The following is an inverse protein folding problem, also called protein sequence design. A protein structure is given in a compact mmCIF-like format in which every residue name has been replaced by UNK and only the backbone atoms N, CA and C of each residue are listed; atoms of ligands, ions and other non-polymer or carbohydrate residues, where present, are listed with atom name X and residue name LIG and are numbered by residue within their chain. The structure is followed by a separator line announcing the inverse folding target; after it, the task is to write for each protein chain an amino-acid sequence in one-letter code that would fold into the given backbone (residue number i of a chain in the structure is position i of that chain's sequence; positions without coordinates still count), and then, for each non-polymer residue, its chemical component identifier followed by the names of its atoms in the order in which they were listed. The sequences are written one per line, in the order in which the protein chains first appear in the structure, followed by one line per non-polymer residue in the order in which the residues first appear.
data_IF_249466824220
#
_entry.id   IF_249466824220
#
_cell.length_a   1.000
_cell.length_b   1.000
_cell.length_c   1.000
_cell.angle_alpha   90.00
_cell.angle_beta   90.00
_cell.angle_gamma   90.00
#
_symmetry.space_group_name_H-M   'P 1'
#
loop_
_entity.id
_entity.type
_entity.pdbx_description
1 polymer ?
#
# COMPACT_ATOMS: atom_id res chain seq x y z
N UNK A 1 7.02 -29.79 9.91
CA UNK A 1 5.50 -28.88 8.93
C UNK A 1 4.92 -29.15 10.34
N UNK A 2 4.35 -28.10 10.22
CA UNK A 2 2.74 -27.90 11.24
C UNK A 2 2.65 -26.23 10.64
N UNK A 3 1.66 -25.97 9.57
CA UNK A 3 1.04 -24.69 9.39
C UNK A 3 -0.02 -24.00 10.04
N UNK A 4 0.81 -22.93 10.76
CA UNK A 4 0.12 -21.88 11.26
C UNK A 4 -1.30 -21.62 10.18
N UNK A 5 -2.39 -21.55 10.55
CA UNK A 5 -3.48 -21.99 9.67
C UNK A 5 -3.80 -20.30 9.65
N UNK A 6 -4.99 -20.00 8.23
CA UNK A 6 -5.72 -19.54 7.84
C UNK A 6 -6.32 -18.16 8.35
N UNK A 7 -6.81 -18.78 10.12
CA UNK A 7 -7.79 -17.94 11.18
C UNK A 7 -7.38 -16.71 10.94
N UNK A 8 -6.12 -16.13 11.02
CA UNK A 8 -5.81 -14.73 12.18
C UNK A 8 -6.11 -13.66 10.77
N UNK A 9 -6.14 -13.89 9.38
CA UNK A 9 -6.52 -13.40 8.08
C UNK A 9 -7.74 -13.08 7.87
N UNK A 10 -8.46 -14.06 8.38
CA UNK A 10 -10.37 -14.25 7.76
C UNK A 10 -10.77 -13.23 8.60
N UNK A 11 -9.95 -13.32 10.11
CA UNK A 11 -10.40 -11.78 11.31
C UNK A 11 -10.71 -10.84 11.08
N UNK A 12 -10.21 -10.28 10.07
CA UNK A 12 -10.23 -8.88 9.59
C UNK A 12 -10.81 -8.53 8.34
N UNK A 13 -11.46 -9.12 7.36
CA UNK A 13 -11.93 -8.43 6.59
C UNK A 13 -13.83 -8.23 7.59
N UNK A 14 -14.25 -8.07 8.28
CA UNK A 14 -14.77 -7.82 9.09
C UNK A 14 -15.49 -6.54 10.14
N UNK A 15 -14.92 -5.67 9.79
CA UNK A 15 -14.75 -4.23 10.47
C UNK A 15 -15.02 -2.90 9.78
N UNK A 16 -16.14 -2.61 9.60
CA UNK A 16 -16.81 -0.97 9.31
C UNK A 16 -17.57 -0.72 10.37
N UNK A 17 -17.35 0.92 10.76
CA UNK A 17 -18.07 1.23 11.57
C UNK A 17 -19.02 3.00 10.52
N UNK A 18 -20.21 2.64 10.56
CA UNK A 18 -21.20 3.92 9.94
C UNK A 18 -21.23 4.47 10.85
N UNK A 19 -20.67 6.12 11.28
CA UNK A 19 -21.18 7.38 11.86
C UNK A 19 -21.04 8.72 11.03
N UNK A 20 -22.57 9.00 10.86
CA UNK A 20 -23.19 9.88 10.19
C UNK A 20 -23.47 11.06 11.10
N UNK A 21 -23.71 12.33 12.02
CA UNK A 21 -23.93 12.91 12.89
C UNK A 21 -22.73 14.56 12.53
N UNK A 22 -23.56 15.78 12.50
CA UNK A 22 -23.17 16.72 11.87
C UNK A 22 -22.74 17.94 12.97
N UNK A 23 -21.80 18.51 13.33
CA UNK A 23 -22.18 19.68 14.22
C UNK A 23 -22.88 21.05 14.20
N UNK A 24 -23.77 21.31 15.25
CA UNK A 24 -24.18 22.83 16.12
C UNK A 24 -23.21 23.81 16.78
N UNK A 25 -22.73 24.56 16.27
CA UNK A 25 -21.86 25.64 16.58
C UNK A 25 -23.15 26.50 17.88
N UNK A 26 -22.51 27.01 19.03
CA UNK A 26 -22.97 28.19 19.71
C UNK A 26 -21.68 29.08 20.05
N UNK A 27 -22.42 29.66 20.21
CA UNK A 27 -21.40 31.52 20.63
C UNK A 27 -21.50 31.67 22.07
N UNK A 28 -20.48 31.47 23.09
CA UNK A 28 -20.65 32.79 24.44
C UNK A 28 -19.39 33.36 24.53
N UNK A 29 -19.29 34.88 24.86
CA UNK A 29 -18.57 35.95 25.13
C UNK A 29 -18.64 36.11 26.55
N UNK A 30 -17.74 35.81 27.17
CA UNK A 30 -17.91 36.75 28.47
C UNK A 30 -16.30 37.65 28.60
N UNK A 31 -16.13 38.69 28.43
CA UNK A 31 -15.20 39.65 29.56
C UNK A 31 -15.12 39.80 30.44
N UNK A 32 -14.22 39.82 31.50
CA UNK A 32 -13.81 40.86 32.55
C UNK A 32 -12.55 41.06 33.23
N UNK A 33 -12.40 42.02 33.44
CA UNK A 33 -10.76 42.66 33.82
C UNK A 33 -10.48 42.69 34.98
N UNK A 34 -9.40 42.72 35.41
CA UNK A 34 -7.85 43.40 35.70
C UNK A 34 -8.08 43.59 37.49
N UNK A 35 -7.26 43.24 38.33
CA UNK A 35 -6.54 44.08 39.26
C UNK A 35 -5.09 43.69 39.94
N UNK A 36 -4.05 44.55 39.77
CA UNK A 36 -2.40 44.02 40.21
C UNK A 36 -1.97 44.94 41.35
N UNK A 37 -2.00 45.20 42.68
CA UNK A 37 -0.76 46.42 43.13
C UNK A 37 0.35 46.17 43.35
N UNK A 38 0.89 47.13 42.81
CA UNK A 38 2.33 46.89 42.90
C UNK A 38 3.52 47.10 44.44
N UNK A 39 4.17 46.69 44.69
CA UNK A 39 5.57 46.69 46.00
C UNK A 39 5.79 47.93 46.41
N UNK A 40 6.11 47.95 47.90
CA UNK A 40 7.69 47.93 47.59
C UNK A 40 8.35 47.61 48.76
N UNK A 41 9.70 47.33 49.16
CA UNK A 41 10.88 47.30 49.93
C UNK A 41 11.99 46.48 49.84
N UNK A 42 13.02 47.10 49.76
CA UNK A 42 14.61 46.26 49.60
C UNK A 42 14.97 46.74 51.25
N UNK A 43 15.70 45.50 51.54
CA UNK A 43 16.43 45.03 52.20
C UNK A 43 17.56 44.17 52.31
N UNK A 44 18.74 44.12 52.57
CA UNK A 44 19.75 43.82 52.36
C UNK A 44 20.32 42.42 53.22
N UNK A 45 20.75 41.46 52.43
CA UNK A 45 22.06 40.67 52.66
C UNK A 45 21.85 39.77 54.42
N UNK A 46 21.97 38.21 54.50
CA UNK A 46 22.91 37.78 55.01
C UNK A 46 23.17 35.89 54.05
N UNK A 47 24.49 35.60 54.39
CA UNK A 47 25.00 34.33 53.33
C UNK A 47 24.88 32.96 54.36
N UNK A 48 24.18 32.19 53.65
CA UNK A 48 24.72 30.45 52.99
C UNK A 48 24.23 29.80 54.91
N UNK A 49 23.92 28.61 54.51
CA UNK A 49 24.34 27.55 53.60
C UNK A 49 23.39 26.60 53.44
N UNK A 50 23.32 25.77 51.85
CA UNK A 50 22.71 24.99 51.11
C UNK A 50 22.13 23.38 51.98
N UNK A 51 20.52 23.25 51.71
CA UNK A 51 20.44 22.06 51.79
C UNK A 51 20.50 21.27 50.21
N UNK A 52 20.77 19.85 50.02
CA UNK A 52 20.90 19.19 49.61
C UNK A 52 20.14 19.27 47.90
N UNK A 53 20.66 19.18 46.70
CA UNK A 53 20.04 18.82 45.74
C UNK A 53 19.41 17.07 45.63
N UNK A 54 17.97 17.41 45.77
CA UNK A 54 17.70 16.28 46.07
C UNK A 54 17.02 15.68 44.29
N UNK A 55 18.02 15.10 43.75
CA UNK A 55 17.81 14.19 42.49
C UNK A 55 16.03 14.22 42.38
N UNK A 56 15.38 14.64 41.60
CA UNK A 56 14.32 14.07 41.30
C UNK A 56 14.95 12.59 40.56
N UNK A 57 15.09 11.45 41.19
CA UNK A 57 15.17 10.32 40.55
C UNK A 57 13.39 10.23 39.79
N UNK A 58 13.59 10.27 38.32
CA UNK A 58 12.40 9.82 37.78
C UNK A 58 12.18 8.59 37.78
N UNK A 59 11.79 7.66 38.28
CA UNK A 59 11.19 6.96 38.60
C UNK A 59 10.40 6.60 37.46
N UNK A 60 11.63 5.31 36.72
CA UNK A 60 11.24 5.09 35.15
C UNK A 60 10.31 4.14 35.32
N UNK A 61 8.59 4.28 35.05
CA UNK A 61 7.28 3.58 35.47
C UNK A 61 7.76 2.47 34.32
N UNK A 62 7.98 1.17 35.14
CA UNK A 62 8.45 0.14 34.22
C UNK A 62 7.13 -0.52 34.03
N UNK A 63 6.84 -0.14 32.85
CA UNK A 63 4.97 -0.80 32.02
C UNK A 63 5.07 -2.01 31.84
N UNK A 64 3.97 -2.54 32.32
CA UNK A 64 3.37 -4.11 32.14
C UNK A 64 3.83 -4.54 30.57
N UNK A 65 3.72 -5.78 29.97
CA UNK A 65 3.40 -5.86 28.69
C UNK A 65 2.05 -5.45 28.05
N UNK A 66 1.25 -5.85 28.81
CA UNK A 66 -0.35 -5.28 28.23
C UNK A 66 -0.58 -3.53 27.97
N UNK A 67 -0.02 -3.02 28.64
CA UNK A 67 0.35 -1.12 29.06
C UNK A 67 0.87 -0.84 27.78
N UNK A 68 2.40 -1.61 27.51
CA UNK A 68 2.78 -1.39 26.27
C UNK A 68 2.34 -1.54 24.95
N UNK A 69 1.81 -2.81 24.55
CA UNK A 69 0.25 -2.62 23.72
C UNK A 69 -0.20 -1.89 23.52
N UNK A 70 -1.11 -1.45 24.95
CA UNK A 70 -1.70 -0.22 24.64
C UNK A 70 -2.03 0.49 24.32
N UNK A 71 -0.25 1.20 24.55
CA UNK A 71 0.07 2.53 24.10
C UNK A 71 1.26 2.51 22.89
N UNK A 72 0.67 1.16 22.09
CA UNK A 72 1.83 1.13 20.88
C UNK A 72 3.20 0.90 20.87
N UNK A 73 3.17 0.45 22.35
CA UNK A 73 5.10 0.42 22.51
C UNK A 73 5.40 -0.61 21.90
N UNK A 74 5.17 -1.10 20.68
CA UNK A 74 5.49 -2.31 20.51
C UNK A 74 6.97 -2.96 20.40
N UNK A 75 8.12 -2.51 20.36
CA UNK A 75 9.36 -2.79 20.34
C UNK A 75 9.64 -3.10 21.87
N UNK A 76 9.39 -2.23 22.95
CA UNK A 76 9.49 -2.44 24.19
C UNK A 76 8.47 -4.03 24.91
N UNK A 77 6.97 -4.25 24.43
CA UNK A 77 6.47 -5.07 24.48
C UNK A 77 7.36 -6.20 23.82
N UNK A 78 7.90 -6.36 22.66
CA UNK A 78 9.01 -7.45 22.05
C UNK A 78 9.80 -7.75 23.06
N UNK A 79 10.80 -7.00 23.47
CA UNK A 79 11.69 -7.22 24.20
C UNK A 79 11.30 -7.92 25.56
N UNK A 80 10.57 -7.19 25.49
CA UNK A 80 10.04 -7.90 27.23
C UNK A 80 9.26 -9.79 27.08
N UNK A 81 8.77 -10.04 25.91
CA UNK A 81 8.44 -11.06 25.34
C UNK A 81 9.92 -11.87 25.05
N UNK A 82 10.57 -11.17 24.43
CA UNK A 82 12.25 -12.14 23.82
C UNK A 82 12.98 -12.03 25.50
N UNK A 83 13.30 -11.33 26.45
CA UNK A 83 13.44 -11.42 27.48
C UNK A 83 12.87 -12.85 28.22
N UNK A 84 12.03 -12.73 28.66
CA UNK A 84 10.67 -14.49 29.11
C UNK A 84 11.14 -14.83 28.02
N UNK A 85 11.18 -15.15 26.91
CA UNK A 85 11.51 -16.49 25.68
C UNK A 85 13.24 -16.97 26.42
N UNK A 86 13.89 -15.88 26.45
CA UNK A 86 15.43 -16.42 27.14
C UNK A 86 15.67 -16.97 28.03
N UNK A 87 14.60 -16.69 29.26
CA UNK A 87 14.57 -17.24 30.47
C UNK A 87 13.88 -18.25 30.06
N UNK A 88 13.03 -18.81 29.95
CA UNK A 88 12.35 -19.78 29.86
C UNK A 88 13.40 -21.00 28.83
N UNK A 89 13.91 -20.49 27.75
CA UNK A 89 14.18 -21.61 26.46
C UNK A 89 15.84 -21.45 26.39
N UNK A 90 16.41 -20.20 27.30
CA UNK A 90 18.17 -19.63 26.81
C UNK A 90 18.63 -20.83 27.69
N UNK A 91 18.63 -20.98 28.73
CA UNK A 91 19.41 -21.99 29.47
C UNK A 91 19.36 -23.49 29.22
N UNK A 92 20.79 -23.60 28.49
CA UNK A 92 21.28 -24.92 28.53
C UNK A 92 21.47 -25.26 29.92
N UNK A 93 20.68 -26.11 30.83
CA UNK A 93 20.85 -26.82 31.79
C UNK A 93 21.78 -27.49 32.17
N UNK A 94 23.03 -27.15 32.07
CA UNK A 94 24.53 -28.11 32.97
C UNK A 94 23.77 -28.53 33.98
N UNK A 95 22.48 -29.52 34.33
CA UNK A 95 22.13 -30.32 35.07
C UNK A 95 23.19 -30.76 36.40
N UNK A 96 23.70 -29.61 37.23
CA UNK A 96 24.28 -30.31 38.13
C UNK A 96 22.93 -30.62 39.22
N UNK A 97 22.97 -31.86 39.52
CA UNK A 97 21.78 -31.97 39.78
C UNK A 97 21.09 -31.79 40.79
N UNK A 98 19.73 -31.63 40.53
CA UNK A 98 18.80 -31.60 41.59
C UNK A 98 17.59 -29.89 41.89
N UNK A 99 18.12 -29.29 41.24
CA UNK A 99 17.28 -27.77 40.94
C UNK A 99 17.21 -27.69 39.78
N UNK A 100 16.39 -28.01 39.19
CA UNK A 100 15.61 -28.25 37.77
C UNK A 100 14.53 -27.09 38.26
N UNK A 101 14.81 -25.44 37.66
CA UNK A 101 13.76 -25.14 37.71
C UNK A 101 12.69 -25.22 36.79
N UNK A 102 11.41 -25.56 37.70
CA UNK A 102 10.11 -26.02 36.86
C UNK A 102 9.94 -24.78 35.88
N UNK A 103 10.07 -25.04 34.75
CA UNK A 103 9.36 -24.09 33.84
C UNK A 103 7.91 -24.77 33.81
N UNK A 104 7.03 -23.75 34.16
CA UNK A 104 5.99 -24.22 33.89
C UNK A 104 5.45 -24.34 32.76
N UNK A 105 4.10 -25.43 32.15
CA UNK A 105 3.88 -25.06 30.85
C UNK A 105 2.55 -23.72 30.70
N UNK A 106 2.30 -23.53 31.75
CA UNK A 106 1.41 -22.48 31.64
C UNK A 106 2.04 -21.14 31.07
N UNK A 107 3.17 -21.08 31.54
CA UNK A 107 4.04 -20.19 31.22
C UNK A 107 4.18 -20.01 29.89
N UNK A 108 5.31 -21.34 29.32
CA UNK A 108 4.43 -21.07 27.97
C UNK A 108 3.49 -20.65 27.49
N UNK A 109 2.63 -21.36 27.28
CA UNK A 109 1.16 -20.83 27.20
C UNK A 109 1.04 -19.58 27.29
N UNK A 110 1.09 -19.24 28.07
CA UNK A 110 0.73 -17.48 28.17
C UNK A 110 1.91 -16.67 27.60
N UNK A 111 3.39 -17.37 27.21
CA UNK A 111 4.08 -16.29 26.75
C UNK A 111 3.56 -16.67 25.39
N UNK A 112 3.50 -17.98 24.77
CA UNK A 112 2.97 -18.35 23.38
C UNK A 112 1.39 -17.18 22.76
N UNK A 113 0.84 -17.02 23.96
CA UNK A 113 -0.72 -15.97 24.04
C UNK A 113 -0.12 -14.69 23.48
N UNK A 114 0.84 -14.23 24.18
CA UNK A 114 1.54 -13.01 24.31
C UNK A 114 1.74 -12.50 23.18
N UNK A 115 2.66 -13.67 22.30
CA UNK A 115 3.74 -13.19 20.89
C UNK A 115 2.07 -13.45 20.09
N UNK A 116 1.28 -14.10 19.87
CA UNK A 116 -0.05 -13.83 19.24
C UNK A 116 -0.85 -12.29 19.40
N UNK A 117 -0.87 -12.35 20.26
CA UNK A 117 -1.29 -10.96 20.82
C UNK A 117 -0.56 -9.98 20.37
N UNK A 118 0.83 -9.62 19.89
CA UNK A 118 1.56 -8.95 19.70
C UNK A 118 1.62 -8.45 17.87
N UNK A 119 1.81 -10.18 17.87
CA UNK A 119 1.65 -10.07 16.26
C UNK A 119 0.56 -9.60 15.87
N UNK A 120 -1.00 -9.82 16.18
CA UNK A 120 -2.27 -9.31 15.89
C UNK A 120 -1.71 -7.72 15.81
N UNK A 121 -1.63 -6.84 16.92
CA UNK A 121 -1.31 -5.40 16.93
C UNK A 121 -0.22 -5.34 16.16
N UNK A 122 1.01 -5.84 15.84
CA UNK A 122 1.66 -5.47 14.66
C UNK A 122 1.20 -5.72 13.02
N UNK A 123 0.44 -6.67 13.15
CA UNK A 123 -0.09 -6.92 11.71
C UNK A 123 -1.65 -5.51 11.68
N UNK A 124 -2.43 -5.83 12.33
CA UNK A 124 -3.17 -4.01 12.72
C UNK A 124 -2.47 -2.85 12.20
N UNK A 125 -1.17 -2.46 12.59
CA UNK A 125 -0.33 -1.30 12.30
C UNK A 125 -0.12 -1.15 10.99
N UNK A 126 0.52 -2.59 10.13
CA UNK A 126 0.99 -2.50 9.18
C UNK A 126 -0.33 -2.01 8.06
N UNK A 127 -1.77 -2.84 8.33
CA UNK A 127 -2.93 -3.14 7.34
C UNK A 127 -3.31 -1.81 7.55
N UNK A 128 -3.83 -0.43 8.68
CA UNK A 128 -4.21 0.47 8.65
C UNK A 128 -3.44 1.43 8.24
N UNK A 129 -2.16 1.58 7.99
CA UNK A 129 -1.20 2.18 7.63
C UNK A 129 -1.09 2.35 5.82
N UNK A 130 -1.56 1.13 5.68
CA UNK A 130 -1.67 0.63 4.24
C UNK A 130 -2.70 0.90 3.24
N UNK A 131 -3.99 0.75 3.84
CA UNK A 131 -5.32 0.72 3.59
C UNK A 131 -6.22 1.79 3.78
N UNK A 132 -5.40 3.12 4.51
CA UNK A 132 -6.00 4.09 4.44
C UNK A 132 -4.90 5.41 4.44
N UNK A 133 -5.02 6.62 3.82
CA UNK A 133 -4.40 7.81 4.31
C UNK A 133 -3.48 7.73 5.42
N UNK A 134 -2.55 7.52 6.16
CA UNK A 134 -1.74 7.60 7.30
C UNK A 134 -1.69 8.91 7.78
N UNK A 135 -1.70 9.18 8.85
CA UNK A 135 -1.77 10.32 10.05
C UNK A 135 0.04 9.80 10.66
N UNK A 136 -0.03 11.27 10.88
CA UNK A 136 2.16 11.09 11.55
C UNK A 136 1.75 9.97 13.12
N UNK A 137 1.12 9.93 13.48
CA UNK A 137 0.93 8.56 14.23
C UNK A 137 1.02 7.06 14.25
N UNK A 138 0.32 7.18 13.01
CA UNK A 138 0.29 5.74 12.01
C UNK A 138 2.07 5.33 11.62
N UNK A 139 2.11 6.52 11.05
CA UNK A 139 3.84 5.86 10.37
C UNK A 139 4.71 5.87 11.92
N UNK A 140 4.46 6.52 12.74
CA UNK A 140 5.38 6.05 14.00
C UNK A 140 4.84 4.82 14.65
N UNK A 141 3.61 4.21 14.73
CA UNK A 141 3.24 2.82 14.69
C UNK A 141 4.27 1.81 13.91
N UNK A 142 3.82 2.35 12.44
CA UNK A 142 4.61 1.75 11.78
C UNK A 142 5.78 1.56 11.89
N UNK A 143 6.30 2.35 11.78
CA UNK A 143 8.17 2.00 11.98
C UNK A 143 8.53 1.18 13.67
N UNK A 144 7.70 1.43 14.69
CA UNK A 144 7.81 0.58 15.28
C UNK A 144 7.68 -1.28 15.59
N UNK A 145 6.65 -1.44 14.40
CA UNK A 145 6.32 -2.22 13.94
C UNK A 145 7.68 -3.10 13.17
N UNK A 146 7.69 -2.49 12.56
CA UNK A 146 8.70 -2.91 11.26
C UNK A 146 9.93 -3.26 11.96
N UNK A 147 10.14 -2.14 13.02
CA UNK A 147 11.59 -2.73 13.88
C UNK A 147 10.85 -3.68 14.75
N UNK A 148 10.01 -3.66 15.39
CA UNK A 148 9.67 -5.00 15.96
C UNK A 148 9.43 -6.46 14.90
N UNK A 149 9.44 -6.43 13.54
CA UNK A 149 9.90 -7.20 12.97
C UNK A 149 10.79 -8.06 12.33
N UNK A 150 11.96 -6.71 12.72
CA UNK A 150 13.41 -6.78 12.45
C UNK A 150 14.05 -7.56 13.92
N UNK A 151 13.75 -7.01 15.11
CA UNK A 151 14.03 -8.13 16.29
C UNK A 151 13.66 -9.50 16.20
N UNK A 152 11.97 -9.97 15.80
CA UNK A 152 11.63 -11.27 15.91
C UNK A 152 12.42 -11.76 13.94
N UNK A 153 12.66 -11.19 13.51
CA UNK A 153 13.45 -11.94 12.30
C UNK A 153 14.99 -12.31 12.91
N UNK A 154 15.58 -11.36 13.59
CA UNK A 154 16.89 -11.81 14.10
C UNK A 154 16.85 -12.59 14.90
N UNK A 155 15.68 -12.84 16.02
CA UNK A 155 15.89 -14.12 17.34
C UNK A 155 15.33 -15.03 16.44
N UNK A 156 14.64 -15.54 15.11
CA UNK A 156 14.52 -16.37 14.35
C UNK A 156 15.72 -17.25 13.82
N UNK A 157 16.52 -16.20 13.52
CA UNK A 157 18.35 -16.58 12.84
C UNK A 157 18.85 -17.26 14.16
N UNK A 158 18.95 -16.51 15.45
CA UNK A 158 19.60 -16.70 16.31
C UNK A 158 19.44 -18.62 16.48
N UNK A 159 18.00 -18.82 16.16
CA UNK A 159 17.71 -20.03 16.92
C UNK A 159 18.14 -21.11 16.09
N UNK A 160 17.87 -20.37 14.52
CA UNK A 160 18.33 -21.82 13.27
C UNK A 160 19.92 -21.71 13.27
N UNK A 161 20.69 -21.07 13.90
CA UNK A 161 21.70 -20.45 13.76
C UNK A 161 22.68 -21.38 15.45
N UNK A 162 21.62 -22.43 16.08
CA UNK A 162 22.39 -23.06 17.14
C UNK A 162 22.60 -24.49 17.19
N UNK A 163 23.89 -25.05 17.68
CA UNK A 163 24.61 -26.63 17.50
C UNK A 163 23.30 -27.16 17.62
N UNK A 164 23.47 -28.82 16.74
CA UNK A 164 22.86 -29.69 17.32
C UNK A 164 22.95 -30.37 18.64
N UNK A 165 21.81 -30.57 19.06
CA UNK A 165 22.05 -30.91 20.73
C UNK A 165 21.84 -29.81 22.10
N UNK A 166 21.47 -28.59 21.30
CA UNK A 166 21.45 -27.52 22.45
C UNK A 166 19.59 -27.40 22.59
N UNK A 167 19.40 -26.76 23.30
CA UNK A 167 17.88 -27.13 23.96
C UNK A 167 16.88 -26.09 22.77
N UNK A 168 16.03 -27.33 22.62
CA UNK A 168 14.89 -27.21 21.59
C UNK A 168 14.10 -25.54 21.35
N UNK A 169 13.81 -25.28 20.05
CA UNK A 169 13.53 -24.21 20.24
C UNK A 169 11.93 -24.06 20.27
N UNK A 170 11.00 -23.13 21.31
CA UNK A 170 10.13 -23.05 21.34
C UNK A 170 8.74 -23.19 19.74
N UNK A 171 7.84 -23.80 20.22
CA UNK A 171 6.84 -24.18 18.91
C UNK A 171 6.62 -23.37 18.11
N UNK A 172 6.39 -22.29 18.12
CA UNK A 172 6.02 -21.23 17.57
C UNK A 172 6.99 -20.06 16.68
N UNK A 173 9.04 -20.76 16.85
CA UNK A 173 9.63 -20.61 16.09
C UNK A 173 9.63 -21.46 14.88
N UNK A 174 10.36 -20.88 13.88
CA UNK A 174 10.41 -19.63 13.25
C UNK A 174 8.58 -19.03 13.64
N UNK A 175 8.79 -17.46 13.58
CA UNK A 175 7.98 -16.47 13.23
C UNK A 175 7.68 -15.88 11.85
N UNK A 176 8.86 -15.93 11.29
CA UNK A 176 8.32 -15.51 9.69
C UNK A 176 8.30 -14.46 9.07
N UNK A 177 8.36 -13.33 10.29
CA UNK A 177 7.60 -12.15 10.42
C UNK A 177 7.59 -11.63 8.99
N UNK A 178 8.45 -11.20 8.05
CA UNK A 178 9.11 -10.88 7.05
C UNK A 178 8.31 -11.33 6.05
N UNK A 179 7.94 -12.84 5.89
CA UNK A 179 7.34 -13.27 4.74
C UNK A 179 5.78 -13.51 5.05
N UNK A 180 5.12 -12.80 6.25
CA UNK A 180 4.31 -12.49 6.51
C UNK A 180 3.36 -11.47 6.49
N UNK A 181 4.68 -10.49 6.29
CA UNK A 181 4.62 -8.93 5.74
C UNK A 181 3.94 -8.59 4.63
N UNK A 182 5.39 -9.26 3.69
CA UNK A 182 5.21 -9.22 2.21
C UNK A 182 3.92 -9.91 2.09
N UNK A 183 2.95 -11.05 2.54
CA UNK A 183 2.02 -11.77 2.30
C UNK A 183 1.10 -10.88 2.45
N UNK A 184 0.94 -10.17 3.51
CA UNK A 184 0.08 -9.20 3.72
C UNK A 184 -0.13 -7.69 2.90
N UNK A 185 1.20 -7.21 2.81
CA UNK A 185 0.56 -6.49 1.47
C UNK A 185 0.52 -6.64 0.37
N UNK A 186 0.60 -8.21 -0.31
CA UNK A 186 -0.01 -8.44 -1.85
C UNK A 186 -1.59 -8.41 -1.23
N UNK A 187 -2.27 -8.72 -0.35
CA UNK A 187 -3.59 -9.02 -0.23
C UNK A 187 -3.80 -7.41 0.39
N UNK A 188 -3.48 -7.20 0.59
CA UNK A 188 -3.72 -5.45 0.23
C UNK A 188 -3.89 -4.66 -0.81
N UNK A 189 -3.02 -4.99 -1.87
CA UNK A 189 -2.99 -4.26 -2.64
C UNK A 189 -3.72 -4.97 -4.06
N UNK A 190 -4.48 -6.36 -3.50
CA UNK A 190 -5.06 -7.53 -3.90
C UNK A 190 -6.54 -7.14 -3.84
N UNK A 191 -6.52 -6.63 -2.96
CA UNK A 191 -7.94 -5.75 -2.71
C UNK A 191 -8.45 -4.72 -3.09
N UNK A 192 -7.14 -3.70 -3.35
CA UNK A 192 -7.35 -2.43 -3.37
C UNK A 192 -7.36 -2.30 -5.02
N UNK A 193 -6.95 -3.68 -5.84
CA UNK A 193 -7.46 -3.25 -7.24
C UNK A 193 -8.22 -3.85 -7.93
N UNK A 194 -8.79 -4.89 -6.54
CA UNK A 194 -10.11 -5.65 -6.70
C UNK A 194 -11.39 -4.19 -6.67
N UNK A 195 -11.17 -3.39 -5.57
CA UNK A 195 -12.20 -2.53 -5.42
C UNK A 195 -12.22 -1.28 -6.35
N UNK A 196 -10.84 -1.23 -6.84
CA UNK A 196 -11.00 0.20 -7.83
C UNK A 196 -11.31 -0.78 -9.51
N UNK A 197 -11.27 -1.59 -9.22
CA UNK A 197 -12.08 -2.48 -10.62
C UNK A 197 -13.62 -2.87 -10.95
N UNK A 198 -14.03 -2.68 -10.01
CA UNK A 198 -15.65 -2.85 -9.51
C UNK A 198 -16.28 -1.55 -8.78
N UNK A 199 -15.62 -0.77 -8.16
CA UNK A 199 -16.05 0.80 -8.16
C UNK A 199 -17.06 1.26 -8.87
N UNK A 200 -18.33 0.98 -8.93
CA UNK A 200 -19.76 1.74 -9.90
C UNK A 200 -20.10 2.73 -8.90
N UNK A 201 -19.62 4.26 -9.40
CA UNK A 201 -19.76 5.50 -8.88
C UNK A 201 -19.77 6.27 -7.54
N UNK A 202 -18.84 7.26 -7.54
CA UNK A 202 -19.20 8.34 -6.68
C UNK A 202 -17.99 9.49 -7.42
N UNK A 203 -17.26 9.13 -8.61
CA UNK A 203 -16.91 10.64 -9.10
C UNK A 203 -17.49 11.05 -10.24
N UNK A 204 -17.96 12.26 -9.87
CA UNK A 204 -18.61 13.03 -11.01
C UNK A 204 -17.29 13.66 -11.96
N UNK A 205 -17.06 13.12 -12.56
CA UNK A 205 -16.38 12.75 -14.28
C UNK A 205 -16.78 13.24 -15.39
N UNK A 206 -16.48 14.81 -15.14
CA UNK A 206 -17.21 15.24 -16.35
C UNK A 206 -15.90 15.20 -17.87
N UNK A 207 -15.34 13.61 -17.51
CA UNK A 207 -14.56 13.47 -19.05
C UNK A 207 -15.44 12.56 -20.04
N UNK A 208 -15.46 13.17 -21.08
CA UNK A 208 -16.59 12.64 -22.21
C UNK A 208 -15.60 11.11 -22.66
N UNK A 209 -14.19 10.81 -22.49
CA UNK A 209 -13.26 9.71 -22.69
C UNK A 209 -13.23 8.38 -21.99
N UNK A 210 -13.69 8.82 -21.14
CA UNK A 210 -14.04 7.31 -20.47
C UNK A 210 -15.44 6.83 -20.70
N UNK A 211 -15.45 6.67 -22.22
CA UNK A 211 -17.31 6.15 -22.52
C UNK A 211 -17.38 4.77 -22.11
N UNK A 212 -16.51 3.56 -22.03
CA UNK A 212 -16.64 2.12 -21.72
C UNK A 212 -16.37 1.89 -20.57
N UNK A 213 -17.20 0.50 -19.96
CA UNK A 213 -16.38 -0.03 -18.75
C UNK A 213 -15.11 -0.20 -18.62
N UNK A 214 -14.77 -0.37 -19.43
CA UNK A 214 -13.17 -1.05 -19.45
C UNK A 214 -12.23 0.21 -19.27
N UNK A 215 -12.43 1.24 -19.93
CA UNK A 215 -11.71 2.08 -19.95
C UNK A 215 -12.13 3.06 -18.58
N UNK A 216 -13.78 3.06 -17.73
CA UNK A 216 -13.13 3.47 -16.63
C UNK A 216 -12.58 2.62 -15.55
N UNK A 217 -12.80 1.20 -15.70
CA UNK A 217 -11.80 0.06 -15.11
C UNK A 217 -10.66 0.67 -14.70
N UNK A 218 -9.91 0.57 -16.14
CA UNK A 218 -8.42 0.67 -16.31
C UNK A 218 -8.07 1.89 -15.56
N UNK A 219 -8.64 2.88 -15.91
CA UNK A 219 -8.24 4.27 -15.46
C UNK A 219 -8.67 4.32 -13.87
N UNK A 220 -9.84 3.73 -13.46
CA UNK A 220 -9.75 3.88 -11.82
C UNK A 220 -8.11 2.84 -11.12
N UNK A 221 -7.94 1.25 -11.78
CA UNK A 221 -6.50 0.71 -11.41
C UNK A 221 -5.58 1.59 -11.24
N UNK A 222 -5.46 2.13 -12.65
CA UNK A 222 -4.11 2.98 -12.84
C UNK A 222 -4.30 4.14 -12.10
N UNK A 223 -4.72 4.89 -11.40
CA UNK A 223 -5.17 5.81 -10.50
C UNK A 223 -4.94 5.48 -9.03
N UNK A 224 -5.21 4.29 -8.79
CA UNK A 224 -5.33 3.87 -7.30
C UNK A 224 -3.70 3.44 -6.99
N UNK A 225 -3.11 2.57 -8.62
CA UNK A 225 -1.82 2.10 -8.50
C UNK A 225 -0.60 3.41 -8.40
N UNK A 226 -1.12 4.28 -9.07
CA UNK A 226 -0.33 5.99 -8.96
C UNK A 226 -0.17 6.36 -7.73
N UNK A 227 -1.21 6.72 -7.22
CA UNK A 227 -2.06 7.14 -5.90
C UNK A 227 -0.98 6.33 -4.57
N UNK A 228 -1.32 4.91 -4.69
CA UNK A 228 -0.58 3.80 -3.60
C UNK A 228 1.00 4.16 -4.04
N UNK A 229 1.51 3.62 -4.97
CA UNK A 229 3.03 3.47 -5.26
C UNK A 229 3.57 5.54 -4.67
N UNK A 230 3.45 6.60 -5.29
CA UNK A 230 3.57 7.37 -4.60
C UNK A 230 3.52 7.90 -2.80
N UNK A 231 2.16 7.43 -2.38
CA UNK A 231 2.20 7.77 -0.84
C UNK A 231 2.99 6.52 -0.33
N UNK A 232 3.48 5.49 -0.17
CA UNK A 232 4.18 4.72 -0.31
C UNK A 232 5.93 5.14 -0.53
N UNK A 233 5.82 6.05 -1.52
CA UNK A 233 7.56 6.37 -1.48
C UNK A 233 7.78 7.89 -0.86
N UNK A 234 6.62 8.61 -0.74
CA UNK A 234 6.57 9.86 0.00
C UNK A 234 6.78 9.46 1.50
N UNK A 235 5.59 8.97 1.71
CA UNK A 235 5.35 9.18 3.40
C UNK A 235 5.83 7.45 3.92
N UNK A 236 5.57 6.77 3.26
CA UNK A 236 6.06 5.61 4.07
C UNK A 236 7.36 4.67 4.14
N UNK A 237 8.08 5.23 3.48
CA UNK A 237 9.39 4.55 2.96
C UNK A 237 10.21 4.90 4.23
N UNK A 238 10.38 5.94 4.89
CA UNK A 238 10.90 6.02 5.85
C UNK A 238 11.47 5.57 7.19
N UNK A 239 9.78 4.54 7.13
CA UNK A 239 9.37 3.73 8.38
C UNK A 239 10.09 2.24 8.01
N UNK A 240 10.60 2.00 7.01
CA UNK A 240 11.63 0.49 6.78
C UNK A 240 13.02 0.94 6.42
N UNK A 241 13.80 -0.24 7.21
CA UNK A 241 15.03 -0.50 7.00
C UNK A 241 15.84 -0.27 5.15
N UNK A 242 16.71 0.05 4.90
CA UNK A 242 16.64 -0.44 3.85
C UNK A 242 16.43 -1.74 2.94
N UNK A 243 16.96 -2.99 3.52
CA UNK A 243 17.17 -4.39 3.41
C UNK A 243 15.24 -4.36 3.04
N UNK A 244 14.12 -3.87 3.64
CA UNK A 244 12.94 -3.99 3.21
C UNK A 244 12.54 -4.04 1.78
N UNK A 245 13.55 -3.11 1.27
CA UNK A 245 12.83 -2.58 -0.43
C UNK A 245 11.66 -2.47 -0.31
N UNK A 246 11.26 -1.89 0.27
CA UNK A 246 9.68 -2.02 0.57
C UNK A 246 8.54 -0.75 -0.78
N UNK A 247 9.34 -0.04 -1.60
CA UNK A 247 8.73 0.99 -2.74
C UNK A 247 9.21 -0.46 -3.93
N UNK A 248 10.30 -1.16 -4.01
CA UNK A 248 10.11 -2.00 -4.98
C UNK A 248 9.01 -3.36 -4.52
N UNK A 249 9.51 -3.70 -3.51
CA UNK A 249 8.41 -4.52 -3.17
C UNK A 249 6.55 -4.37 -3.47
N UNK A 250 6.33 -3.06 -3.09
CA UNK A 250 4.91 -2.60 -3.29
C UNK A 250 4.61 -2.34 -5.03
N UNK A 251 5.86 -1.88 -5.46
CA UNK A 251 5.58 -1.27 -7.31
C UNK A 251 5.40 -2.61 -7.95
N UNK A 252 6.13 -3.45 -7.05
CA UNK A 252 6.03 -5.08 -8.18
C UNK A 252 4.42 -5.56 -7.75
N UNK A 253 3.97 -5.31 -6.96
CA UNK A 253 2.93 -6.29 -6.38
C UNK A 253 1.39 -5.99 -6.95
N UNK A 254 1.48 -4.27 -7.21
CA UNK A 254 0.56 -3.81 -7.94
C UNK A 254 1.05 -3.77 -9.56
N UNK A 255 2.28 -3.83 -10.40
CA UNK A 255 2.85 -4.10 -11.53
C UNK A 255 2.07 -5.51 -11.78
N UNK A 256 2.04 -6.25 -11.43
CA UNK A 256 1.85 -8.03 -11.26
C UNK A 256 -0.12 -8.26 -11.44
N UNK A 257 -0.51 -6.97 -10.44
CA UNK A 257 -1.98 -7.31 -10.34
C UNK A 257 -2.65 -6.47 -11.43
N UNK A 258 -1.74 -5.51 -12.12
CA UNK A 258 -2.38 -4.29 -13.25
C UNK A 258 -2.27 -5.20 -14.39
N UNK A 259 -1.07 -5.75 -14.33
CA UNK A 259 -0.37 -6.53 -16.05
C UNK A 259 -1.16 -7.80 -16.15
N UNK A 260 -1.54 -8.20 -15.25
CA UNK A 260 -2.49 -9.36 -14.97
C UNK A 260 -3.70 -9.05 -15.66
N UNK A 261 -4.61 -7.95 -15.04
CA UNK A 261 -5.85 -7.45 -15.89
C UNK A 261 -5.98 -6.89 -17.21
N UNK A 262 -4.73 -6.16 -17.76
CA UNK A 262 -4.74 -5.97 -18.63
C UNK A 262 -4.74 -6.41 -20.03
N UNK A 263 -3.50 -8.15 -19.30
CA UNK A 263 -3.41 -9.13 -19.91
C UNK A 263 -5.00 -10.26 -20.66
N UNK A 264 -5.62 -9.87 -19.42
CA UNK A 264 -7.07 -10.27 -19.62
C UNK A 264 -8.02 -9.72 -20.47
N UNK A 265 -7.72 -8.03 -20.24
CA UNK A 265 -8.86 -7.41 -21.22
C UNK A 265 -8.06 -7.79 -22.55
N UNK A 266 -7.04 -7.33 -22.94
CA UNK A 266 -6.17 -7.51 -24.36
C UNK A 266 -7.01 -8.91 -24.75
N UNK A 267 -7.32 -9.66 -24.12
CA UNK A 267 -7.57 -10.93 -25.08
C UNK A 267 -8.91 -11.17 -24.85
N UNK A 268 -10.13 -10.42 -24.63
CA UNK A 268 -11.18 -10.34 -24.63
C UNK A 268 -11.87 -9.88 -26.32
N UNK A 269 -11.09 -9.31 -26.76
CA UNK A 269 -11.44 -8.99 -27.95
C UNK A 269 -12.00 -7.32 -28.18
N UNK A 270 -11.02 -6.84 -28.39
CA UNK A 270 -11.82 -5.13 -27.93
C UNK A 270 -12.32 -4.01 -29.20
N UNK A 271 -12.80 -3.35 -29.20
CA UNK A 271 -12.80 -2.29 -30.20
C UNK A 271 -11.97 -1.12 -29.90
N UNK A 272 -11.62 -0.53 -31.16
CA UNK A 272 -10.99 0.57 -31.69
C UNK A 272 -10.46 1.00 -30.78
N UNK A 273 -11.53 1.75 -30.17
CA UNK A 273 -10.85 2.59 -29.21
C UNK A 273 -10.55 2.29 -27.63
N UNK A 274 -11.14 1.12 -27.80
CA UNK A 274 -11.12 0.27 -26.10
C UNK A 274 -9.47 -0.10 -26.21
N UNK A 275 -9.24 -0.63 -27.21
CA UNK A 275 -7.77 -1.45 -28.11
C UNK A 275 -6.77 -0.20 -27.90
N UNK A 276 -7.04 0.67 -28.84
CA UNK A 276 -6.05 2.37 -28.67
C UNK A 276 -6.33 3.04 -26.98
N UNK A 277 -7.07 2.52 -26.03
CA UNK A 277 -6.68 3.16 -24.96
C UNK A 277 -5.94 2.07 -24.42
N UNK A 278 -5.99 1.18 -24.16
CA UNK A 278 -4.83 -0.10 -23.61
C UNK A 278 -3.78 0.35 -24.01
N UNK A 279 -3.21 0.26 -25.77
CA UNK A 279 -2.11 0.79 -26.09
C UNK A 279 -1.32 2.11 -25.51
N UNK A 280 -2.32 2.86 -25.49
CA UNK A 280 -1.77 4.15 -24.96
C UNK A 280 -1.75 4.02 -23.07
N UNK A 281 -2.33 2.82 -22.42
CA UNK A 281 -2.04 2.71 -21.18
C UNK A 281 -0.35 1.71 -21.20
N UNK A 282 -0.35 1.23 -21.34
CA UNK A 282 0.94 0.21 -21.77
C UNK A 282 1.83 1.02 -22.13
N UNK A 283 1.95 1.54 -23.26
CA UNK A 283 3.01 2.15 -24.21
C UNK A 283 3.49 3.87 -23.33
N UNK A 284 2.50 4.27 -22.84
CA UNK A 284 2.29 5.79 -22.47
C UNK A 284 2.10 6.42 -20.94
N UNK A 285 0.94 5.99 -20.50
CA UNK A 285 0.71 6.30 -19.25
C UNK A 285 1.71 5.85 -17.98
N UNK A 286 1.35 4.20 -18.60
CA UNK A 286 2.31 3.37 -17.27
C UNK A 286 3.70 4.00 -17.37
N UNK A 287 4.25 3.81 -18.15
CA UNK A 287 6.39 3.79 -17.79
C UNK A 287 6.11 5.47 -17.52
N UNK A 288 5.24 6.52 -18.44
CA UNK A 288 6.11 7.95 -18.22
C UNK A 288 5.23 8.25 -17.13
N UNK A 289 4.07 8.45 -16.80
CA UNK A 289 3.30 9.23 -15.84
C UNK A 289 3.43 8.72 -14.75
N UNK A 290 3.67 7.06 -14.35
CA UNK A 290 3.39 6.57 -13.30
C UNK A 290 4.95 6.13 -12.54
N UNK A 291 5.58 5.30 -13.68
CA UNK A 291 6.83 4.33 -13.23
C UNK A 291 7.90 5.53 -13.09
N UNK A 292 8.09 6.49 -14.11
CA UNK A 292 9.22 7.93 -14.28
C UNK A 292 8.91 8.88 -13.79
N UNK A 293 7.50 9.06 -12.42
CA UNK A 293 7.47 9.98 -11.73
C UNK A 293 8.49 10.16 -10.66
N UNK A 294 8.84 11.61 -10.74
CA UNK A 294 10.02 11.81 -10.00
C UNK A 294 9.43 11.64 -8.61
N UNK A 295 8.75 11.55 -7.82
CA UNK A 295 8.83 11.21 -6.24
C UNK A 295 9.47 10.02 -6.52
N UNK A 296 9.36 8.89 -7.32
CA UNK A 296 9.61 7.55 -7.62
C UNK A 296 11.30 7.29 -7.97
N UNK A 297 11.59 8.78 -8.58
CA UNK A 297 13.49 8.42 -8.45
C UNK A 297 13.95 8.16 -7.64
N UNK A 298 15.25 7.03 -8.38
CA UNK A 298 15.86 6.44 -7.06
C UNK A 298 15.35 5.62 -6.11
N UNK A 299 14.10 5.40 -6.27
CA UNK A 299 13.47 4.59 -5.09
C UNK A 299 12.93 3.36 -6.17
N UNK A 300 12.79 3.08 -6.76
CA UNK A 300 12.52 1.90 -7.58
C UNK A 300 13.55 1.14 -9.10
N UNK A 301 13.06 0.62 -8.86
CA UNK A 301 14.02 -0.71 -10.10
C UNK A 301 13.07 -0.43 -11.39
N UNK A 302 12.82 0.14 -12.04
CA UNK A 302 12.08 0.37 -13.38
C UNK A 302 12.44 -1.19 -14.38
N UNK A 303 14.02 -1.28 -14.29
CA UNK A 303 13.86 -2.54 -15.40
C UNK A 303 13.65 -3.66 -14.72
N UNK A 304 13.67 -4.24 -13.34
CA UNK A 304 13.27 -5.20 -12.79
C UNK A 304 11.49 -5.93 -13.08
N UNK A 305 10.41 -4.37 -13.96
CA UNK A 305 9.27 -4.90 -13.50
C UNK A 305 8.85 -5.30 -14.95
N UNK A 306 9.82 -5.06 -16.04
CA UNK A 306 9.10 -5.71 -17.10
C UNK A 306 8.03 -4.85 -17.84
N UNK A 307 7.40 -5.27 -18.89
CA UNK A 307 6.40 -4.52 -19.75
C UNK A 307 5.14 -5.12 -18.95
N UNK A 308 3.99 -4.07 -18.80
CA UNK A 308 2.69 -4.73 -18.53
C UNK A 308 2.00 -5.98 -19.28
N UNK A 309 2.21 -5.70 -20.28
CA UNK A 309 2.05 -6.87 -21.43
C UNK A 309 3.11 -7.53 -22.26
N UNK A 310 3.12 -8.89 -22.10
CA UNK A 310 4.31 -9.76 -22.54
C UNK A 310 4.26 -8.81 -24.24
N UNK A 311 5.67 -9.37 -25.26
CA UNK A 311 5.72 -9.00 -26.48
C UNK A 311 4.59 -9.28 -27.20
N UNK A 312 4.28 -10.55 -27.19
CA UNK A 312 3.07 -11.98 -27.64
C UNK A 312 1.38 -10.96 -27.84
N UNK A 313 1.38 -10.85 -26.64
CA UNK A 313 -0.22 -10.20 -26.20
C UNK A 313 0.06 -8.50 -26.62
N UNK A 314 1.18 -7.54 -27.01
CA UNK A 314 1.44 -6.53 -27.42
C UNK A 314 0.91 -6.81 -28.72
N UNK A 315 1.87 -7.02 -29.82
CA UNK A 315 1.69 -7.73 -30.55
C UNK A 315 0.33 -8.02 -31.47
N UNK A 316 -0.31 -9.06 -30.77
CA UNK A 316 -1.73 -9.47 -30.80
C UNK A 316 -2.66 -8.08 -31.25
N UNK A 317 -2.23 -7.37 -29.93
CA UNK A 317 -3.14 -6.04 -29.27
C UNK A 317 -3.41 -5.11 -30.54
N UNK A 318 -1.71 -4.80 -30.95
CA UNK A 318 -1.51 -3.66 -32.22
C UNK A 318 -2.17 -3.82 -33.43
N UNK A 319 -2.04 -5.58 -33.89
CA UNK A 319 -2.68 -6.03 -35.13
C UNK A 319 -4.30 -5.92 -35.06
N UNK A 320 -4.92 -6.02 -33.77
CA UNK A 320 -5.98 -5.81 -33.73
C UNK A 320 -6.26 -4.19 -33.90
N UNK A 321 -5.36 -3.77 -33.71
CA UNK A 321 -5.90 -2.09 -34.13
C UNK A 321 -5.95 -1.65 -35.56
N UNK A 322 -4.76 -2.14 -36.04
CA UNK A 322 -4.47 -2.05 -37.11
C UNK A 322 -5.37 -2.69 -38.43
N UNK A 323 -6.36 -3.51 -37.71
CA UNK A 323 -7.25 -4.33 -38.59
C UNK A 323 -8.31 -3.46 -38.92
N UNK A 324 -8.82 -3.18 -37.19
CA UNK A 324 -10.33 -2.62 -37.20
C UNK A 324 -10.05 -1.15 -37.26
N UNK A 325 -9.03 -0.28 -37.65
CA UNK A 325 -8.37 0.63 -38.26
C UNK A 325 -8.79 0.71 -39.42
N UNK A 326 -8.04 -0.39 -40.04
CA UNK A 326 -8.68 -0.55 -41.97
C UNK A 326 -9.67 -1.03 -42.23
N UNK A 327 -10.36 -1.88 -41.52
CA UNK A 327 -11.92 -2.01 -41.61
C UNK A 327 -13.06 -0.97 -41.68
N UNK A 328 -12.38 -0.29 -40.68
CA UNK A 328 -13.46 1.45 -40.19
C UNK A 328 -13.32 2.34 -41.30
N UNK A 329 -11.67 2.34 -42.29
CA UNK A 329 -11.73 2.97 -43.07
C UNK A 329 -12.35 2.82 -44.53
N UNK A 330 -12.61 1.10 -44.63
CA UNK A 330 -13.11 1.04 -46.05
C UNK A 330 -14.68 1.19 -45.99
N UNK A 331 -15.80 1.40 -45.22
CA UNK A 331 -16.89 1.42 -45.39
C UNK A 331 -16.94 2.97 -45.67
N UNK A 332 -16.30 4.23 -45.21
CA UNK A 332 -15.79 5.84 -45.21
C UNK A 332 -15.81 5.55 -46.53
N UNK A 333 -14.45 4.88 -47.15
CA UNK A 333 -14.21 5.11 -48.66
C UNK A 333 -15.57 4.36 -49.29
N UNK A 334 -16.10 3.00 -49.58
CA UNK A 334 -17.13 2.97 -50.00
C UNK A 334 -18.35 3.30 -50.07
N UNK A 335 -18.34 4.12 -49.02
CA UNK A 335 -19.98 5.28 -48.74
C UNK A 335 -19.18 6.68 -49.47
N UNK A 336 -18.53 6.87 -49.53
CA UNK A 336 -18.04 7.77 -50.39
C UNK A 336 -18.19 7.41 -52.02
N UNK A 337 -17.24 5.94 -52.29
CA UNK A 337 -17.69 5.60 -53.45
C UNK A 337 -18.63 5.50 -53.81
N UNK A 338 -19.88 5.18 -53.07
CA UNK A 338 -21.35 4.52 -53.06
C UNK A 338 -22.45 5.81 -53.53
N UNK A 339 -22.02 6.97 -52.88
CA UNK A 339 -22.69 8.39 -52.92
C UNK A 339 -21.91 8.91 -54.36
N UNK A 340 -20.59 8.62 -54.86
CA UNK A 340 -19.99 9.19 -56.07
C UNK A 340 -20.91 8.73 -56.86
N UNK A 341 -21.09 7.15 -56.79
CA UNK A 341 -21.87 6.57 -58.28
C UNK A 341 -23.14 6.95 -58.22
N UNK A 342 -23.66 6.74 -57.48
CA UNK A 342 -25.24 7.85 -57.12
C UNK A 342 -25.39 9.12 -57.66
N UNK A 343 -23.96 9.76 -57.25
CA UNK A 343 -24.59 11.43 -58.43
C UNK A 343 -23.76 11.11 -59.43
N UNK A 344 -22.91 10.32 -60.00
CA UNK A 344 -22.78 9.72 -61.25
C UNK A 344 -24.17 8.93 -61.98
N UNK A 345 -25.12 8.84 -61.59
CA UNK A 345 -26.18 7.70 -62.09
C UNK A 345 -27.08 8.69 -62.31
N UNK A 346 -27.51 9.84 -61.34
CA UNK A 346 -27.99 11.36 -61.26
C UNK A 346 -27.88 11.94 -62.42
N UNK A 347 -26.89 12.07 -63.17
CA UNK A 347 -26.22 12.88 -64.00
C UNK A 347 -25.86 12.27 -65.33
N UNK A 348 -26.58 11.20 -65.71
CA UNK A 348 -26.97 10.70 -67.13
C UNK A 348 -28.50 11.05 -67.68
N UNK A 349 -28.23 12.40 -68.03
CA UNK A 349 -28.90 12.80 -69.26
C UNK A 349 -28.46 13.64 -70.02
N UNK A 350 -28.82 13.42 -71.29
CA UNK A 350 -27.15 14.07 -71.98
C UNK A 350 -27.55 15.43 -72.65
N UNK A 351 -27.11 16.40 -71.68
CA UNK A 351 -26.56 17.35 -72.64
C UNK A 351 -25.43 18.22 -72.16
N UNK A 352 -24.00 18.17 -72.52
CA UNK A 352 -23.12 19.06 -73.10
C UNK A 352 -22.82 19.86 -71.91
N UNK A 353 -21.42 19.25 -71.07
CA UNK A 353 -21.10 19.86 -70.22
C UNK A 353 -19.35 19.86 -70.60
N UNK A 354 -18.95 21.38 -70.70
CA UNK A 354 -17.13 21.07 -71.43
C UNK A 354 -16.42 20.98 -70.52
N UNK A 355 -15.19 20.81 -70.69
CA UNK A 355 -14.14 20.12 -69.96
C UNK A 355 -13.43 21.15 -68.91
N UNK A 356 -13.74 22.00 -68.63
CA UNK A 356 -13.18 23.10 -67.54
C UNK A 356 -13.98 23.14 -66.15
N UNK A 357 -14.70 22.39 -65.59
CA UNK A 357 -14.68 22.05 -64.54
C UNK A 357 -14.76 20.85 -63.92
N UNK A 358 -13.92 19.91 -63.55
CA UNK A 358 -13.67 19.55 -62.99
C UNK A 358 -12.35 19.12 -62.58
N UNK A 359 -11.70 19.82 -61.76
CA UNK A 359 -10.53 20.18 -61.08
C UNK A 359 -10.98 21.02 -59.99
N UNK A 360 -11.45 20.15 -58.88
CA UNK A 360 -10.87 20.63 -57.42
C UNK A 360 -11.53 19.76 -56.21
N UNK A 361 -11.53 18.38 -56.73
CA UNK A 361 -11.43 17.37 -55.04
C UNK A 361 -10.39 16.02 -55.29
N UNK A 362 -8.92 16.68 -55.92
CA UNK A 362 -8.01 15.27 -55.33
C UNK A 362 -6.87 16.46 -54.33
N UNK A 363 -7.03 17.45 -53.79
CA UNK A 363 -6.59 18.13 -53.05
C UNK A 363 -6.92 18.79 -51.82
N UNK A 364 -7.41 18.27 -50.85
CA UNK A 364 -7.82 18.55 -49.30
C UNK A 364 -7.22 17.22 -47.94
#
# INVERSE_FOLDING_TARGET
MGALGPDLVAAMDNLSPAVQGSPKTVHGRFRHKLKIPKIPGFVKRQRSPKPSTTCIVETEVVMDFLENLKDNHLVEACQQLLLREDQLFGQETMTVEGLGQVCNEDDKDTLQKDYETLLLHLWMAVHTTFSSTPSGEHLEILRRAVETITLLEEKDQQWEGRPEGSSEAPVWRPHQCRRTHDTLLEKIVESRMRNAAVEEDNVSVSNSNLSTSMKREVYRMGECLKEDVLRVASDVRDCYPPDFDVCNLYVRLYHQKFSARLRELARSGLDVDDCNYLLCWVNNYYPNDILKHKDLEGHINIESLGTLLSEKDLTTLEEQYLLQKEVNRMPETAKYNEQAKSICILLDNPFRVDWSQICCVCCL
#
